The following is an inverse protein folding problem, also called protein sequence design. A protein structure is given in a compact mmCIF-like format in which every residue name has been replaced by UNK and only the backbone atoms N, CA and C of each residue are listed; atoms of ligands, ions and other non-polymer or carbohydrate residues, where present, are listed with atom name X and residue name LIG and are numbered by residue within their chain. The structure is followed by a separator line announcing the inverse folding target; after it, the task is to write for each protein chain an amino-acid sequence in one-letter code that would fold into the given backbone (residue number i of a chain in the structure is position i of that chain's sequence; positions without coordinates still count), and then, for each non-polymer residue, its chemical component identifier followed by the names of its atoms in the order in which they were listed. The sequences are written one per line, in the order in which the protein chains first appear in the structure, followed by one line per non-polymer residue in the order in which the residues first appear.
data_IF_519186872227
#
_entry.id   IF_519186872227
#
_cell.length_a   1.000
_cell.length_b   1.000
_cell.length_c   1.000
_cell.angle_alpha   90.00
_cell.angle_beta   90.00
_cell.angle_gamma   90.00
#
_symmetry.space_group_name_H-M   'P 1'
#
loop_
_entity.id
_entity.type
_entity.pdbx_description
1 polymer ?
#
# COMPACT_ATOMS: atom_id res chain seq x y z
N UNK A 1 19.33 8.28 18.81
CA UNK A 1 19.32 7.68 17.54
C UNK A 1 18.43 6.57 17.11
N UNK A 2 17.25 6.62 16.89
CA UNK A 2 16.81 5.60 16.97
C UNK A 2 16.94 4.46 16.09
N UNK A 3 17.67 3.15 16.14
CA UNK A 3 17.90 2.71 15.49
C UNK A 3 16.36 1.68 15.04
N UNK A 4 15.46 2.13 13.44
CA UNK A 4 14.73 1.57 13.26
C UNK A 4 15.49 0.00 12.67
N UNK A 5 15.08 -0.72 12.90
CA UNK A 5 15.32 -2.04 12.62
C UNK A 5 14.48 -2.10 11.36
N UNK A 6 15.11 -1.90 10.55
CA UNK A 6 14.57 -2.28 9.27
C UNK A 6 14.68 -3.77 9.07
N UNK A 7 13.85 -4.43 8.82
CA UNK A 7 13.39 -5.78 7.98
C UNK A 7 13.73 -5.67 6.74
N UNK A 8 15.28 -5.54 6.36
CA UNK A 8 15.95 -5.66 5.34
C UNK A 8 16.58 -6.78 4.85
N UNK A 9 15.28 -7.90 4.40
CA UNK A 9 15.35 -9.07 3.90
C UNK A 9 15.64 -8.79 2.63
N UNK A 10 16.51 -8.51 1.55
CA UNK A 10 16.26 -8.39 0.07
C UNK A 10 15.45 -10.08 -0.30
N UNK A 11 14.82 -10.36 -1.03
CA UNK A 11 14.14 -11.13 -1.68
C UNK A 11 13.80 -11.33 -2.88
N UNK A 12 13.48 -12.19 -3.85
CA UNK A 12 12.35 -12.13 -5.01
C UNK A 12 10.84 -12.61 -4.25
N UNK A 13 10.31 -11.96 -4.38
CA UNK A 13 8.70 -11.68 -3.87
C UNK A 13 7.41 -11.35 -5.15
N UNK A 14 6.17 -12.43 -4.92
CA UNK A 14 5.17 -12.32 -5.56
C UNK A 14 4.44 -10.71 -5.24
N UNK A 15 4.42 -10.01 -6.08
CA UNK A 15 3.13 -9.02 -6.38
C UNK A 15 1.57 -8.88 -5.79
N UNK A 16 1.50 -8.51 -5.15
CA UNK A 16 0.53 -8.78 -4.19
C UNK A 16 -1.18 -8.02 -5.18
N UNK A 17 -0.65 -7.69 -6.02
CA UNK A 17 -1.53 -6.68 -6.99
C UNK A 17 -1.67 -7.31 -8.34
N UNK A 18 -0.64 -7.89 -8.79
CA UNK A 18 -0.35 -8.47 -9.95
C UNK A 18 0.08 -9.70 -10.32
N UNK A 19 0.63 -10.82 -9.12
CA UNK A 19 1.00 -11.83 -9.12
C UNK A 19 3.00 -12.08 -9.53
N UNK A 20 3.22 -10.87 -10.09
CA UNK A 20 4.55 -11.02 -11.05
C UNK A 20 5.27 -10.68 -9.81
N UNK A 21 6.42 -11.96 -10.23
CA UNK A 21 7.61 -11.49 -9.47
C UNK A 21 8.45 -10.24 -9.37
N UNK A 22 8.84 -9.63 -8.26
CA UNK A 22 9.98 -8.58 -8.22
C UNK A 22 10.60 -8.44 -7.05
N UNK A 23 11.47 -7.87 -7.18
CA UNK A 23 12.71 -7.32 -5.81
C UNK A 23 12.03 -6.81 -4.85
N UNK A 24 12.19 -7.31 -3.64
CA UNK A 24 11.34 -6.68 -2.62
C UNK A 24 12.89 -6.29 -0.89
N UNK A 25 12.92 -5.33 -1.23
CA UNK A 25 13.88 -5.12 0.21
C UNK A 25 13.62 -5.24 1.59
N UNK A 26 12.09 -5.88 2.24
CA UNK A 26 11.67 -6.25 2.88
C UNK A 26 10.45 -7.36 3.24
N UNK A 27 9.96 -7.84 4.03
CA UNK A 27 8.53 -8.16 3.68
C UNK A 27 7.53 -7.29 4.22
N UNK A 28 7.75 -6.21 4.54
CA UNK A 28 6.86 -5.34 4.31
C UNK A 28 6.06 -4.81 2.80
N UNK A 29 5.17 -4.69 2.80
CA UNK A 29 4.13 -4.09 1.64
C UNK A 29 4.61 -4.88 0.18
N UNK A 30 4.60 -5.73 0.30
CA UNK A 30 4.74 -6.88 -1.25
C UNK A 30 4.42 -6.68 -2.08
N UNK A 31 4.74 -4.69 -3.27
CA UNK A 31 3.55 -4.17 -3.88
C UNK A 31 4.71 -4.06 -4.77
N UNK A 32 4.94 -4.44 -6.52
CA UNK A 32 6.08 -4.12 -7.35
C UNK A 32 5.79 -2.59 -7.61
N UNK A 33 7.03 -2.15 -8.23
CA UNK A 33 7.28 -0.89 -8.81
C UNK A 33 6.26 -0.17 -9.15
N UNK A 34 5.58 -1.16 -10.64
CA UNK A 34 4.85 -0.50 -11.76
C UNK A 34 3.41 -0.59 -10.69
N UNK A 35 2.96 -1.23 -9.55
CA UNK A 35 1.74 -1.25 -9.58
C UNK A 35 1.86 -0.58 -8.11
N UNK A 36 3.18 -0.08 -7.19
CA UNK A 36 3.01 1.25 -6.59
C UNK A 36 3.06 2.52 -7.28
N UNK A 37 3.62 2.91 -8.83
CA UNK A 37 3.22 3.79 -9.33
C UNK A 37 1.62 3.90 -10.10
N UNK A 38 0.58 2.98 -10.29
CA UNK A 38 -0.62 2.67 -10.26
C UNK A 38 -1.37 2.90 -9.14
N UNK A 39 -0.70 2.55 -7.61
CA UNK A 39 -1.66 3.37 -6.69
C UNK A 39 -1.12 4.93 -6.05
N UNK A 40 -0.41 5.36 -6.41
CA UNK A 40 0.04 6.83 -6.66
C UNK A 40 -0.53 7.52 -7.25
N UNK A 41 -1.18 6.81 -8.35
CA UNK A 41 -2.39 7.98 -9.19
C UNK A 41 -3.64 7.68 -8.49
N UNK A 42 -4.09 7.26 -7.49
CA UNK A 42 -5.26 7.27 -6.52
C UNK A 42 -4.73 7.72 -5.28
N UNK A 43 -4.04 8.47 -4.87
CA UNK A 43 -3.24 9.07 -4.07
C UNK A 43 -4.18 10.42 -3.32
N UNK A 44 -4.14 10.94 -5.03
CA UNK A 44 -5.17 12.57 -5.20
C UNK A 44 -6.67 12.30 -4.70
N UNK A 45 -6.95 11.23 -5.07
CA UNK A 45 -8.71 11.40 -5.18
C UNK A 45 -9.05 11.32 -3.83
N UNK A 46 -10.73 12.19 -4.22
CA UNK A 46 -11.25 12.81 -2.63
C UNK A 46 -11.92 11.39 -2.18
N UNK A 47 -11.56 11.84 -0.56
CA UNK A 47 -12.30 10.57 -0.07
C UNK A 47 -13.59 10.11 -0.04
N UNK A 48 -14.27 10.99 -0.76
CA UNK A 48 -15.70 11.16 -1.17
C UNK A 48 -15.96 10.01 -2.51
N UNK A 49 -15.12 9.82 -3.15
CA UNK A 49 -15.10 9.35 -4.24
C UNK A 49 -14.73 8.07 -4.30
N UNK A 50 -13.46 7.88 -3.53
CA UNK A 50 -13.08 6.32 -3.09
C UNK A 50 -14.26 5.55 -1.80
N UNK A 51 -14.69 6.45 -0.89
CA UNK A 51 -15.79 5.94 -0.21
C UNK A 51 -16.95 5.29 -1.39
N UNK A 52 -17.23 6.33 -2.57
CA UNK A 52 -18.45 5.55 -3.28
C UNK A 52 -17.81 4.29 -4.15
N UNK A 53 -16.94 4.03 -4.48
CA UNK A 53 -15.95 2.88 -4.88
C UNK A 53 -15.97 1.79 -4.31
N UNK A 54 -15.50 2.12 -3.08
CA UNK A 54 -14.81 0.58 -2.02
C UNK A 54 -15.80 0.27 -1.09
N UNK A 55 -16.57 1.85 -0.62
CA UNK A 55 -17.07 2.21 0.51
C UNK A 55 -16.44 2.45 1.77
N UNK A 56 -17.02 2.84 2.63
CA UNK A 56 -16.75 3.37 4.12
C UNK A 56 -15.91 2.63 5.06
N UNK A 57 -14.47 2.39 4.82
CA UNK A 57 -13.68 2.23 5.66
C UNK A 57 -13.73 2.35 7.28
N UNK A 58 -13.32 1.78 7.87
CA UNK A 58 -13.57 1.87 9.52
C UNK A 58 -11.97 0.74 10.38
N UNK A 59 -11.40 1.62 11.30
CA UNK A 59 -10.76 0.91 12.05
C UNK A 59 -11.58 0.59 13.83
N UNK A 60 -11.90 -0.26 13.88
CA UNK A 60 -12.38 -0.87 15.03
C UNK A 60 -13.82 0.20 15.36
N UNK A 61 -14.06 0.14 14.36
CA UNK A 61 -15.81 0.86 14.28
C UNK A 61 -15.62 2.51 14.04
N UNK A 62 -14.23 3.30 14.14
CA UNK A 62 -14.21 5.13 13.58
C UNK A 62 -13.70 4.69 12.33
N UNK A 63 -14.68 5.83 11.54
CA UNK A 63 -14.02 6.53 9.89
C UNK A 63 -12.57 6.13 9.63
N UNK A 64 -12.03 5.42 8.82
CA UNK A 64 -11.01 6.06 8.33
C UNK A 64 -10.79 7.28 7.45
N UNK A 65 -10.52 8.69 8.07
CA UNK A 65 -10.70 9.24 6.93
C UNK A 65 -8.74 9.08 6.36
N UNK A 66 -9.20 8.69 4.74
CA UNK A 66 -7.79 8.69 3.89
C UNK A 66 -7.89 10.52 3.32
N UNK A 67 -6.89 10.96 3.77
CA UNK A 67 -6.46 12.22 3.54
C UNK A 67 -6.16 12.08 2.01
N UNK A 68 -6.55 13.55 1.43
CA UNK A 68 -5.90 13.68 0.05
C UNK A 68 -4.82 14.61 0.30
#
# INVERSE_FOLDING_TARGET
MVAFAHNYRPANRVCLKCDKKFDSQGPGNRICRKCHKLNARYAGNCEAWLQSQRGVKRHNGEVIICGC
#
